data_IF_270908123427
#
_entry.id   IF_270908123427
#
_cell.length_a   1.000
_cell.length_b   1.000
_cell.length_c   1.000
_cell.angle_alpha   90.00
_cell.angle_beta   90.00
_cell.angle_gamma   90.00
#
_symmetry.space_group_name_H-M   'P 1'
#
loop_
_entity.id
_entity.type
_entity.pdbx_description
1 polymer ?
#
# COMPACT_ATOMS: atom_id res chain seq x y z
N UNK A 1 15.35 28.81 21.07
CA UNK A 1 14.86 27.70 22.10
C UNK A 1 14.56 26.68 20.71
N UNK A 2 14.90 26.85 19.89
CA UNK A 2 15.89 25.11 19.27
C UNK A 2 14.56 24.13 19.75
N UNK A 3 14.51 23.34 18.19
CA UNK A 3 13.72 22.02 18.38
C UNK A 3 13.31 21.88 17.02
N UNK A 4 14.37 21.04 16.67
CA UNK A 4 14.46 20.77 14.84
C UNK A 4 13.05 20.24 14.38
N UNK A 5 12.42 20.72 13.71
CA UNK A 5 11.13 20.31 12.85
C UNK A 5 12.33 19.08 11.68
N UNK A 6 12.67 17.83 11.89
CA UNK A 6 13.12 17.14 10.96
C UNK A 6 12.28 17.03 9.61
N UNK A 7 12.51 17.60 8.35
CA UNK A 7 11.81 17.61 7.60
C UNK A 7 11.05 16.47 6.84
N UNK A 8 10.35 15.91 7.15
CA UNK A 8 9.28 14.65 6.93
C UNK A 8 8.42 15.19 5.67
N UNK A 9 9.35 15.06 4.61
CA UNK A 9 8.75 15.36 3.14
C UNK A 9 7.37 15.15 3.06
N UNK A 10 6.53 16.09 2.79
CA UNK A 10 4.95 16.23 2.52
C UNK A 10 5.04 15.32 0.71
N UNK A 11 5.07 14.65 1.07
CA UNK A 11 4.67 13.80 -0.79
C UNK A 11 3.68 13.46 -1.34
N UNK A 12 3.20 14.32 -2.50
CA UNK A 12 1.86 14.46 -3.00
C UNK A 12 1.21 13.64 -3.31
N UNK A 13 0.40 12.86 -3.05
CA UNK A 13 -0.34 11.69 -3.89
C UNK A 13 -2.02 12.33 -4.32
N UNK A 14 -2.05 12.16 -5.48
CA UNK A 14 -3.05 12.56 -6.04
C UNK A 14 -3.79 13.68 -5.91
N UNK A 15 -3.08 14.67 -6.00
CA UNK A 15 -3.24 16.07 -5.37
C UNK A 15 -3.31 16.51 -4.13
N UNK A 16 -2.95 15.68 -3.14
CA UNK A 16 -3.40 16.20 -1.96
C UNK A 16 -1.70 16.06 -1.00
N UNK A 17 -1.75 16.65 -0.50
CA UNK A 17 -0.51 16.42 0.75
C UNK A 17 -0.54 15.42 1.46
N UNK A 18 0.41 14.11 1.62
CA UNK A 18 0.08 12.96 2.66
C UNK A 18 1.27 13.67 3.86
N UNK A 19 1.00 13.86 4.94
CA UNK A 19 1.23 14.60 6.14
C UNK A 19 1.63 13.28 6.48
N UNK A 20 3.13 13.01 7.26
CA UNK A 20 3.68 12.51 7.86
C UNK A 20 2.88 12.16 9.48
N UNK A 21 2.62 13.13 10.01
CA UNK A 21 1.71 13.30 11.39
C UNK A 21 0.39 12.70 11.08
N UNK A 22 0.03 12.59 10.15
CA UNK A 22 -1.28 11.80 10.36
C UNK A 22 -1.17 9.98 9.89
N UNK A 23 -2.22 9.44 10.02
CA UNK A 23 -2.07 8.07 9.74
C UNK A 23 -2.37 7.94 8.43
N UNK A 24 -2.15 6.27 8.08
CA UNK A 24 -2.56 5.83 6.90
C UNK A 24 -3.76 5.96 6.24
N UNK A 25 -4.96 5.73 7.11
CA UNK A 25 -6.43 6.17 7.08
C UNK A 25 -6.59 7.94 6.90
N UNK A 26 -6.05 8.45 7.95
CA UNK A 26 -6.22 9.89 7.53
C UNK A 26 -5.80 10.90 6.50
N UNK A 27 -4.69 10.33 5.83
CA UNK A 27 -4.12 10.79 4.35
C UNK A 27 -4.59 10.18 3.21
N UNK A 28 -5.44 9.08 3.38
CA UNK A 28 -6.12 7.89 2.42
C UNK A 28 -7.30 8.85 2.08
N UNK A 29 -8.27 8.97 2.82
CA UNK A 29 -9.59 10.07 3.07
C UNK A 29 -9.57 11.23 2.14
N UNK A 30 -8.10 12.03 2.63
CA UNK A 30 -8.08 13.27 1.94
C UNK A 30 -7.76 13.37 0.74
N UNK A 31 -6.75 12.15 0.28
CA UNK A 31 -6.59 12.05 -1.43
C UNK A 31 -7.75 11.29 -2.17
N UNK A 32 -7.69 12.00 -3.63
CA UNK A 32 -8.91 11.98 -4.79
C UNK A 32 -8.39 10.85 -5.19
N UNK A 33 -7.35 10.40 -5.13
CA UNK A 33 -6.74 8.85 -5.66
C UNK A 33 -6.82 7.72 -4.84
N UNK A 34 -7.35 7.43 -3.53
CA UNK A 34 -7.52 6.43 -2.55
C UNK A 34 -8.96 6.36 -2.08
N UNK A 35 -10.00 7.09 -2.49
CA UNK A 35 -10.74 6.82 -2.25
C UNK A 35 -11.46 5.42 -2.15
N UNK A 36 -11.10 4.59 -3.44
CA UNK A 36 -11.95 3.21 -3.46
C UNK A 36 -11.09 2.49 -2.21
N UNK A 37 -9.97 2.53 -2.14
CA UNK A 37 -9.83 1.44 -1.17
C UNK A 37 -10.04 2.51 0.57
N UNK A 38 -10.40 3.90 0.77
CA UNK A 38 -10.64 3.95 2.12
C UNK A 38 -12.08 3.57 1.89
N UNK A 39 -13.05 3.67 1.07
CA UNK A 39 -14.23 2.97 0.81
C UNK A 39 -14.19 1.28 1.52
N UNK A 40 -12.84 0.31 0.70
CA UNK A 40 -12.79 -0.83 1.40
C UNK A 40 -12.50 -1.12 2.73
N UNK A 41 -11.26 0.05 3.22
CA UNK A 41 -11.36 -0.20 4.52
C UNK A 41 -12.03 -0.27 5.45
N UNK A 42 -12.92 0.87 5.32
CA UNK A 42 -14.87 1.06 5.83
C UNK A 42 -15.49 0.17 5.64
N UNK A 43 -15.54 -0.82 4.85
CA UNK A 43 -16.52 -2.30 4.59
C UNK A 43 -15.79 -3.31 5.44
N UNK A 44 -14.29 -3.43 4.92
CA UNK A 44 -13.77 -4.70 6.42
C UNK A 44 -13.82 -4.40 7.52
N UNK A 45 -13.81 -2.74 7.31
CA UNK A 45 -13.99 -2.95 9.23
C UNK A 45 -11.87 -2.65 9.85
N UNK A 46 -11.70 -2.56 8.80
CA UNK A 46 -9.81 -2.51 8.79
C UNK A 46 -9.30 -1.23 9.38
N UNK A 47 -10.12 -0.20 9.85
CA UNK A 47 -9.93 1.29 9.98
C UNK A 47 -9.05 1.22 11.12
N UNK A 48 -9.87 0.50 11.85
CA UNK A 48 -8.92 0.81 13.41
C UNK A 48 -7.28 0.39 13.19
N UNK A 49 -7.68 -1.37 12.68
CA UNK A 49 -6.27 -2.10 12.48
C UNK A 49 -5.06 -0.69 11.78
N UNK A 50 -5.44 -0.23 10.65
CA UNK A 50 -4.44 0.54 10.00
C UNK A 50 -4.77 1.88 10.79
N UNK A 51 -5.05 2.46 11.91
CA UNK A 51 -4.60 3.10 12.53
C UNK A 51 -3.81 3.15 13.75
N UNK A 52 -3.80 1.85 13.84
CA UNK A 52 -3.36 1.26 15.01
C UNK A 52 -1.79 1.92 15.37
N UNK A 53 -1.26 1.34 16.47
CA UNK A 53 0.52 1.91 16.33
C UNK A 53 1.20 0.59 15.39
N UNK A 54 1.84 1.32 14.03
CA UNK A 54 2.21 0.65 13.27
C UNK A 54 3.81 -0.02 14.23
N UNK A 55 4.79 -0.39 13.19
CA UNK A 55 4.86 0.48 11.54
C UNK A 55 4.25 -0.83 10.85
N UNK A 56 3.50 -0.37 9.67
CA UNK A 56 2.93 -0.63 8.60
C UNK A 56 3.45 -0.50 7.45
N UNK A 57 3.26 -1.26 6.15
CA UNK A 57 3.80 -0.81 5.26
C UNK A 57 3.04 -1.12 4.15
N UNK A 58 1.87 0.19 3.56
CA UNK A 58 0.80 -0.42 2.77
C UNK A 58 1.36 -0.41 1.09
N UNK A 59 0.29 -0.96 0.81
CA UNK A 59 0.97 -0.60 -0.69
C UNK A 59 -0.42 -0.33 -1.79
N UNK A 60 -0.57 0.77 -1.59
CA UNK A 60 -2.04 1.17 -1.81
C UNK A 60 -2.11 1.39 -3.54
N UNK A 61 -3.22 1.03 -3.81
CA UNK A 61 -3.46 1.21 -5.78
C UNK A 61 -4.11 2.72 -5.51
N UNK A 62 -3.81 3.38 -6.57
CA UNK A 62 -4.78 4.22 -6.70
C UNK A 62 -6.11 3.61 -7.88
N UNK A 63 -6.84 4.83 -7.84
CA UNK A 63 -7.96 4.47 -8.47
C UNK A 63 -7.74 4.12 -9.53
N UNK A 64 -6.75 4.50 -10.63
CA UNK A 64 -6.56 3.88 -11.98
C UNK A 64 -5.88 2.27 -12.01
N UNK A 65 -5.87 1.61 -10.79
CA UNK A 65 -5.73 0.63 -10.74
C UNK A 65 -6.33 -0.19 -10.46
N UNK A 66 -7.33 0.24 -9.47
CA UNK A 66 -8.93 -0.66 -9.93
C UNK A 66 -9.49 -0.57 -11.26
N UNK A 67 -9.55 0.76 -12.28
CA UNK A 67 -9.74 0.81 -13.49
C UNK A 67 -9.42 -0.06 -14.46
N UNK A 68 -7.87 -0.69 -14.12
CA UNK A 68 -7.31 -1.64 -14.63
C UNK A 68 -7.67 -3.12 -14.81
N UNK A 69 -8.32 -3.59 -13.27
CA UNK A 69 -8.71 -4.75 -13.46
C UNK A 69 -10.17 -4.34 -14.33
N UNK A 70 -10.67 -6.14 -14.90
CA UNK A 70 -11.75 -6.19 -15.42
C UNK A 70 -12.99 -5.32 -14.65
N UNK A 71 -14.26 -5.05 -15.88
CA UNK A 71 -15.21 -4.27 -15.65
C UNK A 71 -16.24 -5.05 -14.64
N UNK A 72 -16.57 -5.28 -13.53
CA UNK A 72 -17.24 -5.72 -12.09
C UNK A 72 -16.13 -6.58 -11.34
N UNK A 73 -14.63 -6.77 -11.52
CA UNK A 73 -14.03 -7.04 -10.56
C UNK A 73 -13.96 -6.40 -9.20
N UNK A 74 -13.83 -5.13 -9.44
CA UNK A 74 -14.00 -3.86 -8.27
C UNK A 74 -15.36 -4.01 -7.28
N UNK A 75 -16.64 -4.20 -8.33
CA UNK A 75 -17.87 -4.00 -7.82
C UNK A 75 -17.92 -5.29 -6.97
N UNK A 76 -17.26 -6.44 -7.37
CA UNK A 76 -17.62 -7.44 -6.98
C UNK A 76 -16.78 -7.76 -5.48
N UNK A 77 -15.59 -6.63 -5.27
CA UNK A 77 -15.06 -6.71 -4.69
C UNK A 77 -15.46 -6.47 -3.36
N UNK A 78 -15.97 -5.09 -3.67
CA UNK A 78 -16.92 -4.15 -2.97
C UNK A 78 -18.17 -4.37 -2.65
N UNK A 79 -18.95 -5.77 -2.76
CA UNK A 79 -20.06 -6.16 -2.31
C UNK A 79 -19.38 -6.90 -0.93
N UNK A 80 -20.99 -6.58 -0.30
CA UNK A 80 -20.89 -7.08 1.51
C UNK A 80 -20.58 -8.38 1.38
N UNK A 81 -20.88 -9.61 0.39
CA UNK A 81 -21.13 -10.97 0.36
C UNK A 81 -19.62 -11.21 0.29
N UNK A 82 -18.67 -9.93 -0.39
CA UNK A 82 -17.13 -10.56 -0.21
C UNK A 82 -16.50 -9.53 0.54
N UNK A 83 -16.81 -9.47 1.35
CA UNK A 83 -16.26 -8.70 2.55
C UNK A 83 -15.32 -9.92 3.33
N UNK A 84 -15.04 -10.71 3.17
CA UNK A 84 -13.87 -11.38 3.66
C UNK A 84 -12.81 -11.53 2.62
N UNK A 85 -13.41 -11.70 1.41
CA UNK A 85 -12.39 -11.36 0.64
C UNK A 85 -11.31 -9.93 0.47
N UNK A 86 -12.21 -8.72 0.54
CA UNK A 86 -12.08 -7.41 0.32
C UNK A 86 -11.16 -7.32 2.11
N UNK A 87 -10.84 -8.16 2.88
CA UNK A 87 -10.51 -8.21 4.83
C UNK A 87 -9.56 -9.10 3.84
N UNK A 88 -9.10 -10.10 3.47
CA UNK A 88 -8.19 -10.58 2.77
C UNK A 88 -7.02 -9.81 2.01
N UNK A 89 -7.91 -9.43 0.75
CA UNK A 89 -7.19 -8.31 -0.85
C UNK A 89 -6.32 -7.17 0.64
N UNK A 90 -7.56 -6.54 1.81
CA UNK A 90 -6.88 -5.25 2.02
C UNK A 90 -5.32 -6.14 3.45
N UNK A 91 -5.43 -6.80 3.64
CA UNK A 91 -4.23 -7.36 4.46
C UNK A 91 -3.30 -7.63 3.84
N UNK A 92 -3.42 -8.29 2.54
CA UNK A 92 -2.47 -8.94 1.04
C UNK A 92 -1.51 -7.37 1.21
N UNK A 93 -2.00 -6.22 1.00
CA UNK A 93 -1.62 -5.18 0.23
C UNK A 93 -1.06 -4.70 1.68
N UNK A 94 -1.38 -5.24 3.17
CA UNK A 94 -0.61 -5.01 4.14
C UNK A 94 0.71 -5.80 4.83
N UNK A 95 1.97 -5.03 4.88
CA UNK A 95 3.01 -5.72 5.07
C UNK A 95 3.36 -5.29 7.16
N UNK A 96 3.52 -6.22 7.99
CA UNK A 96 3.94 -5.47 8.86
C UNK A 96 5.55 -5.61 8.84
N UNK A 97 5.70 -4.47 9.67
CA UNK A 97 7.11 -3.74 9.50
C UNK A 97 7.13 -2.60 8.73
N UNK A 98 8.39 -1.79 8.85
CA UNK A 98 9.12 -0.35 8.08
C UNK A 98 9.44 -0.60 6.87
N UNK A 99 8.99 -1.13 5.68
CA UNK A 99 10.00 -1.22 4.43
C UNK A 99 9.69 -0.02 3.63
N UNK A 100 10.80 0.35 3.28
CA UNK A 100 11.18 1.40 2.56
C UNK A 100 11.38 1.22 1.68
N UNK A 101 11.52 1.59 0.80
CA UNK A 101 11.91 1.18 -1.28
C UNK A 101 13.24 1.38 -1.39
N UNK A 102 13.93 1.91 -0.65
CA UNK A 102 15.59 1.72 0.07
C UNK A 102 15.91 0.18 0.36
N UNK A 103 15.30 -0.36 1.15
CA UNK A 103 15.16 -1.86 2.03
C UNK A 103 14.56 -2.32 1.12
N UNK A 104 13.54 -2.41 0.65
CA UNK A 104 12.96 -3.14 -0.68
C UNK A 104 14.45 -3.40 -2.05
N UNK A 105 14.61 -2.32 -2.27
CA UNK A 105 16.09 -2.63 -3.50
C UNK A 105 16.96 -2.79 -3.37
N UNK A 106 17.53 -2.69 -1.84
CA UNK A 106 18.78 -3.57 -1.18
C UNK A 106 18.53 -4.90 -0.81
N UNK A 107 17.59 -5.38 0.12
CA UNK A 107 16.80 -6.63 0.04
C UNK A 107 16.93 -7.00 -1.58
N UNK A 108 16.04 -6.81 -2.32
CA UNK A 108 15.95 -7.39 -3.65
C UNK A 108 17.45 -7.61 -4.41
N UNK A 109 18.46 -6.55 -4.20
CA UNK A 109 19.98 -6.94 -4.94
C UNK A 109 20.50 -8.06 -4.19
N UNK A 110 20.15 -7.80 -2.77
CA UNK A 110 21.05 -9.38 -2.04
C UNK A 110 20.60 -10.69 -2.17
N UNK A 111 18.72 -11.06 -2.90
CA UNK A 111 18.60 -11.89 -3.17
C UNK A 111 18.46 -12.53 -4.58
N UNK A 112 19.14 -11.55 -4.95
CA UNK A 112 19.38 -11.60 -6.81
C UNK A 112 18.39 -11.52 -8.13
N UNK A 113 18.14 -9.93 -7.10
CA UNK A 113 16.90 -9.14 -7.97
C UNK A 113 15.61 -9.03 -7.80
N UNK A 114 15.20 -10.23 -6.23
CA UNK A 114 13.65 -10.05 -6.09
C UNK A 114 13.63 -10.43 -4.43
N UNK A 115 12.82 -10.00 -3.43
CA UNK A 115 12.77 -10.13 -2.28
C UNK A 115 11.21 -10.30 -2.02
N UNK A 116 10.94 -11.34 -1.13
CA UNK A 116 9.90 -12.48 -1.04
C UNK A 116 9.46 -11.54 1.08
N UNK A 117 8.07 -10.86 0.78
CA UNK A 117 7.56 -10.34 1.91
C UNK A 117 6.58 -11.31 2.55
N UNK A 118 6.14 -11.44 3.21
CA UNK A 118 4.79 -11.56 4.48
C UNK A 118 3.82 -10.89 4.41
N UNK A 119 2.54 -11.05 3.55
CA UNK A 119 1.68 -10.32 4.61
C UNK A 119 1.07 -10.54 5.00
N UNK A 120 0.28 -9.25 6.02
CA UNK A 120 -0.76 -9.54 7.53
C UNK A 120 -1.58 -10.95 6.98
N UNK A 121 -2.33 -10.94 5.42
CA UNK A 121 -2.61 -12.46 5.37
C UNK A 121 -2.55 -13.38 5.50
N UNK A 122 -1.07 -13.60 5.35
CA UNK A 122 -0.29 -14.81 5.60
C UNK A 122 0.46 -15.28 4.46
N UNK A 123 0.03 -15.05 2.81
CA UNK A 123 0.51 -14.61 1.88
C UNK A 123 1.67 -14.19 1.33
N UNK A 124 2.80 -14.72 0.51
CA UNK A 124 3.98 -14.06 0.13
C UNK A 124 4.10 -13.49 -1.12
N UNK A 125 4.06 -12.05 -0.74
CA UNK A 125 4.10 -10.86 -1.59
C UNK A 125 5.45 -10.54 -2.41
N UNK A 126 6.06 -11.06 -3.51
CA UNK A 126 7.35 -10.98 -4.63
C UNK A 126 7.43 -9.31 -4.89
N UNK A 127 8.59 -8.36 -4.33
CA UNK A 127 8.60 -7.66 -4.56
C UNK A 127 10.38 -7.72 -5.51
N UNK A 128 10.21 -7.22 -7.13
CA UNK A 128 11.16 -7.51 -7.56
C UNK A 128 11.84 -6.24 -8.14
N UNK A 129 13.08 -5.78 -8.39
CA UNK A 129 13.31 -4.53 -8.81
C UNK A 129 13.92 -4.72 -10.16
N UNK A 130 12.78 -3.76 -10.71
CA UNK A 130 12.89 -3.71 -12.49
C UNK A 130 14.11 -2.22 -12.25
N UNK A 131 15.24 -2.41 -12.70
CA UNK A 131 15.89 -1.01 -13.03
C UNK A 131 15.97 -0.09 -12.38
N UNK A 132 15.04 0.68 -12.23
CA UNK A 132 15.28 2.35 -11.17
C UNK A 132 14.75 1.97 -10.46
N UNK A 133 13.14 0.98 -10.50
CA UNK A 133 11.83 1.02 -9.75
C UNK A 133 11.46 -0.67 -8.98
N UNK A 134 10.79 -0.12 -8.76
CA UNK A 134 10.32 -1.55 -7.74
C UNK A 134 9.14 -1.84 -8.62
N UNK A 135 8.98 -3.35 -8.60
CA UNK A 135 7.83 -3.91 -8.99
C UNK A 135 7.24 -4.95 -8.46
N UNK A 136 5.87 -5.16 -7.78
CA UNK A 136 5.45 -6.09 -6.74
C UNK A 136 4.62 -6.86 -7.74
N UNK A 137 4.82 -8.58 -7.59
CA UNK A 137 4.04 -9.80 -7.96
C UNK A 137 3.01 -10.19 -7.15
N UNK A 138 2.22 -10.51 -6.96
CA UNK A 138 1.22 -10.98 -6.16
C UNK A 138 1.25 -12.53 -6.51
N UNK A 139 0.57 -13.54 -5.91
CA UNK A 139 -0.04 -14.51 -5.86
C UNK A 139 -0.55 -15.27 -7.19
N UNK A 140 -1.34 -14.19 -7.78
CA UNK A 140 -1.77 -14.15 -9.27
C UNK A 140 -1.10 -14.33 -10.11
N UNK A 141 0.18 -13.90 -10.05
CA UNK A 141 1.62 -13.46 -11.30
C UNK A 141 0.74 -12.13 -11.45
N UNK A 142 0.26 -10.86 -11.40
CA UNK A 142 -0.03 -9.96 -11.27
C UNK A 142 1.38 -8.72 -10.79
N UNK A 143 1.72 -8.12 -11.98
CA UNK A 143 2.89 -7.30 -11.74
C UNK A 143 2.59 -5.78 -11.69
N UNK A 144 2.66 -5.13 -10.33
CA UNK A 144 2.12 -3.71 -10.38
C UNK A 144 3.58 -3.09 -10.20
N UNK A 145 3.63 -2.08 -10.84
CA UNK A 145 4.81 -0.74 -10.54
C UNK A 145 4.32 -0.20 -9.48
N UNK A 146 5.18 0.34 -8.15
CA UNK A 146 5.22 1.48 -7.78
C UNK A 146 5.78 2.51 -7.92
N UNK A 147 4.72 3.00 -8.31
CA UNK A 147 4.56 5.00 -8.49
C UNK A 147 5.30 6.05 -7.71
N UNK A 148 4.96 5.81 -6.79
CA UNK A 148 5.62 6.40 -5.85
C UNK A 148 5.67 5.94 -4.44
N UNK A 149 7.17 5.82 -3.50
CA UNK A 149 7.63 5.06 -3.20
C UNK A 149 7.96 5.97 -1.90
N UNK A 150 8.10 5.13 -0.71
CA UNK A 150 8.72 6.11 0.93
C UNK A 150 7.66 7.47 1.08
N UNK A 151 6.45 6.97 0.82
CA UNK A 151 5.40 7.79 1.89
C UNK A 151 5.17 7.74 3.47
N UNK A 152 5.81 8.42 3.90
CA UNK A 152 5.95 8.71 5.54
C UNK A 152 5.21 8.90 6.21
N UNK A 153 4.25 8.22 7.07
CA UNK A 153 3.20 8.35 8.07
C UNK A 153 3.52 8.16 9.38
N UNK A 154 3.12 8.55 10.53
CA UNK A 154 3.30 8.23 11.39
C UNK A 154 2.89 7.06 11.95
N UNK A 155 2.06 5.98 11.20
CA UNK A 155 1.92 4.76 11.72
C UNK A 155 2.86 3.62 10.72
N UNK A 156 3.24 4.43 9.42
CA UNK A 156 4.11 3.41 8.81
C UNK A 156 4.59 4.09 7.03
N UNK A 157 4.99 3.15 6.83
CA UNK A 157 4.91 4.02 5.11
C UNK A 157 4.02 3.19 4.34
N UNK A 158 3.63 4.06 3.26
CA UNK A 158 2.73 4.13 1.99
C UNK A 158 4.06 3.66 0.66
N UNK A 159 3.40 2.57 0.01
CA UNK A 159 3.69 2.42 -1.77
C UNK A 159 2.73 2.53 -2.32
N UNK A 160 2.27 3.91 -3.20
CA UNK A 160 1.49 3.91 -4.80
C UNK A 160 1.59 3.07 -5.63
N UNK A 161 0.91 1.87 -5.60
CA UNK A 161 0.74 1.19 -6.61
C UNK A 161 -0.17 1.27 -7.91
N UNK A 162 0.59 1.26 -9.04
CA UNK A 162 -0.36 1.31 -10.19
C UNK A 162 -1.03 -0.11 -10.67
N UNK A 163 -1.30 -0.81 -9.84
CA UNK A 163 -2.22 -2.21 -9.85
C UNK A 163 -2.55 -3.11 -8.34
N UNK A 164 -3.77 -3.43 -8.62
CA UNK A 164 -4.34 -4.05 -7.25
C UNK A 164 -3.63 -5.55 -7.12
N UNK A 165 -3.20 -5.55 -5.86
CA UNK A 165 -2.50 -7.09 -5.12
C UNK A 165 -4.03 -7.61 -4.88
N UNK A 166 -4.03 -9.10 -5.48
CA UNK A 166 -4.52 -10.07 -5.00
C UNK A 166 -4.21 -11.40 -4.60
N UNK A 167 -4.19 -11.81 -3.47
CA UNK A 167 -4.42 -12.55 -2.79
C UNK A 167 -4.82 -13.79 -3.89
#
# INVERSE_FOLDING_TARGET
MTGGAWAARTVMVGGAPMYPSKTIVENAVNSKDHTTLVAAVKAAGLVDTLSGAGPFTVFAPTNKAFAKLPAGTVETLLKPENKPKLTAVLTYHVVPGRLTAADLMDQAKMNGGKVTLKTVEGEPLTVMRRGKGLTVTDAKGQTSRITIADVMQSNGVIHVVNGVLLP
#
